data_IF_211306002228
#
_entry.id   IF_211306002228
#
_cell.length_a   1.000
_cell.length_b   1.000
_cell.length_c   1.000
_cell.angle_alpha   90.00
_cell.angle_beta   90.00
_cell.angle_gamma   90.00
#
_symmetry.space_group_name_H-M   'P 1'
#
loop_
_entity.id
_entity.type
_entity.pdbx_description
1 polymer ?
#
# COMPACT_ATOMS: atom_id res chain seq x y z
N UNK A 1 27.85 26.44 64.75
CA UNK A 1 28.65 25.21 63.99
C UNK A 1 27.12 24.34 63.21
N UNK A 2 26.96 24.90 62.33
CA UNK A 2 25.62 24.76 61.47
C UNK A 2 26.01 23.95 59.97
N UNK A 3 25.76 22.73 60.16
CA UNK A 3 26.15 21.92 59.02
C UNK A 3 24.52 21.91 58.34
N UNK A 4 25.18 22.56 56.98
CA UNK A 4 24.18 22.84 55.95
C UNK A 4 24.34 21.26 54.95
N UNK A 5 23.06 20.53 54.97
CA UNK A 5 22.69 19.34 54.72
C UNK A 5 22.70 19.96 52.77
N UNK A 6 22.97 19.48 52.12
CA UNK A 6 22.64 20.05 50.72
C UNK A 6 22.09 18.54 49.79
N UNK A 7 20.80 18.72 49.81
CA UNK A 7 20.24 17.63 49.21
C UNK A 7 20.06 17.89 47.27
N UNK A 8 21.07 16.73 47.00
CA UNK A 8 21.11 16.32 45.54
C UNK A 8 19.87 15.92 44.87
N UNK A 9 19.14 16.44 44.44
CA UNK A 9 18.18 15.91 43.76
C UNK A 9 18.81 15.35 41.97
N UNK A 10 18.83 14.06 42.42
CA UNK A 10 19.07 12.79 40.45
C UNK A 10 17.62 13.52 39.61
N UNK A 11 17.78 14.32 38.79
CA UNK A 11 16.31 13.79 37.88
C UNK A 11 16.73 13.17 37.06
N UNK A 12 16.18 11.43 36.99
CA UNK A 12 16.56 10.39 36.39
C UNK A 12 15.44 10.94 35.05
N UNK A 13 16.55 11.70 33.74
CA UNK A 13 15.92 11.87 32.76
C UNK A 13 15.55 10.09 31.98
N UNK A 14 13.74 9.56 32.23
CA UNK A 14 13.88 8.58 31.05
C UNK A 14 13.82 8.67 29.96
N UNK A 15 15.07 8.45 28.92
CA UNK A 15 14.82 8.50 27.66
C UNK A 15 13.55 7.31 27.31
N UNK A 16 13.03 7.66 26.77
CA UNK A 16 11.59 6.54 26.41
C UNK A 16 12.18 6.34 24.86
N UNK A 17 13.18 5.37 24.92
CA UNK A 17 13.55 4.63 23.36
C UNK A 17 12.46 4.39 23.04
N UNK A 18 12.08 5.42 22.08
CA UNK A 18 11.19 5.01 20.73
C UNK A 18 11.27 3.50 19.91
N UNK A 19 10.89 2.90 20.25
CA UNK A 19 11.35 1.60 19.49
C UNK A 19 10.80 1.54 18.12
N UNK A 20 11.50 1.70 17.41
CA UNK A 20 10.79 1.70 15.67
C UNK A 20 10.39 0.65 15.75
N UNK A 21 9.18 0.26 15.34
CA UNK A 21 8.55 -0.78 15.02
C UNK A 21 8.93 -1.68 14.56
N UNK A 22 10.06 -2.66 14.80
CA UNK A 22 10.18 -3.78 13.71
C UNK A 22 9.09 -4.39 13.11
N UNK A 23 9.68 -4.27 11.58
CA UNK A 23 8.22 -5.16 10.99
C UNK A 23 8.66 -6.98 11.33
N UNK A 24 7.30 -7.33 11.40
CA UNK A 24 6.89 -9.01 11.36
C UNK A 24 7.10 -9.59 10.49
N UNK A 25 7.97 -10.57 10.34
CA UNK A 25 7.86 -11.37 8.80
C UNK A 25 7.00 -13.09 9.27
N UNK A 26 5.97 -13.04 8.09
CA UNK A 26 5.18 -14.21 7.80
C UNK A 26 4.84 -14.60 6.64
N UNK A 27 4.92 -15.93 6.13
CA UNK A 27 4.69 -16.20 5.15
C UNK A 27 3.62 -16.81 4.20
N UNK A 28 2.77 -16.20 3.41
CA UNK A 28 1.63 -16.88 3.31
C UNK A 28 1.79 -18.15 2.09
N UNK A 29 0.71 -19.07 2.06
CA UNK A 29 0.92 -20.43 1.36
C UNK A 29 -0.12 -19.85 0.18
N UNK A 30 0.29 -19.59 -0.95
CA UNK A 30 -1.16 -19.10 -1.95
C UNK A 30 -1.28 -20.44 -3.15
N UNK A 31 -1.82 -20.48 -4.42
CA UNK A 31 -1.89 -21.09 -5.31
C UNK A 31 -0.65 -21.07 -6.17
N UNK A 32 -0.11 -20.10 -5.98
CA UNK A 32 1.01 -19.61 -7.31
C UNK A 32 2.57 -19.87 -6.31
N UNK A 33 2.46 -20.78 -5.18
CA UNK A 33 3.69 -20.80 -3.89
C UNK A 33 3.45 -19.62 -2.63
N UNK A 34 4.77 -19.44 -2.12
CA UNK A 34 4.66 -18.99 -0.86
C UNK A 34 5.14 -17.53 -1.15
N UNK A 35 4.20 -16.49 -0.52
CA UNK A 35 4.51 -15.09 -0.45
C UNK A 35 4.83 -14.16 1.09
N UNK A 36 5.95 -13.91 1.03
CA UNK A 36 6.54 -13.02 2.19
C UNK A 36 5.65 -11.93 2.43
N UNK A 37 4.93 -11.83 3.89
CA UNK A 37 4.60 -11.02 4.08
C UNK A 37 4.79 -10.17 5.45
N UNK A 38 5.23 -9.08 5.33
CA UNK A 38 5.67 -8.04 6.82
C UNK A 38 4.12 -7.49 7.34
N UNK A 39 4.58 -7.29 8.15
CA UNK A 39 3.25 -6.60 9.12
C UNK A 39 3.74 -5.47 10.10
N UNK A 40 3.09 -4.54 10.30
CA UNK A 40 3.62 -3.48 11.03
C UNK A 40 3.31 -3.54 12.99
N UNK A 41 2.47 -4.76 12.92
CA UNK A 41 1.60 -5.29 14.49
C UNK A 41 0.33 -4.69 13.84
N UNK A 42 -0.34 -5.52 15.46
CA UNK A 42 -1.62 -5.58 15.71
C UNK A 42 -1.99 -3.73 15.95
N UNK A 43 -3.07 -2.97 15.41
CA UNK A 43 -3.84 -1.68 15.74
C UNK A 43 -4.27 -2.08 16.98
N UNK A 44 -4.51 -0.90 17.73
CA UNK A 44 -5.02 -0.99 18.87
C UNK A 44 -6.36 -1.58 19.40
N UNK A 45 -7.14 -1.75 18.47
CA UNK A 45 -8.32 -2.59 18.31
C UNK A 45 -8.34 -3.95 18.28
N UNK A 46 -9.64 -4.52 18.84
CA UNK A 46 -9.52 -6.52 18.98
C UNK A 46 -9.74 -6.51 17.55
N UNK A 47 -10.32 -5.69 16.36
CA UNK A 47 -10.37 -6.16 15.13
C UNK A 47 -10.26 -4.91 14.95
N UNK A 48 -9.58 -5.08 13.54
CA UNK A 48 -9.09 -4.08 12.38
C UNK A 48 -8.67 -4.76 11.57
N UNK A 49 -9.54 -4.31 10.40
CA UNK A 49 -9.36 -4.22 8.93
C UNK A 49 -8.23 -4.69 8.23
N UNK A 50 -8.03 -5.77 7.52
CA UNK A 50 -6.36 -5.49 6.67
C UNK A 50 -6.35 -4.68 5.11
N UNK A 51 -5.28 -4.28 5.68
CA UNK A 51 -4.55 -3.57 4.25
C UNK A 51 -3.40 -4.02 3.48
N UNK A 52 -3.24 -4.43 2.21
CA UNK A 52 -2.45 -5.00 1.39
C UNK A 52 -1.85 -3.71 0.90
N UNK A 53 -0.45 -3.41 1.04
CA UNK A 53 0.49 -2.32 0.45
C UNK A 53 0.84 -3.60 -0.52
N UNK A 54 1.52 -2.84 -1.78
CA UNK A 54 1.60 -3.58 -3.21
C UNK A 54 2.87 -2.05 -3.19
N UNK A 55 4.11 -2.49 -2.99
CA UNK A 55 5.45 -1.39 -3.65
C UNK A 55 5.45 -1.75 -5.34
N UNK A 56 5.78 -0.30 -5.56
CA UNK A 56 6.49 0.11 -6.79
C UNK A 56 7.39 -1.04 -7.43
N UNK A 57 8.05 -0.82 -8.74
CA UNK A 57 9.49 -1.71 -9.28
C UNK A 57 10.17 -1.37 -8.23
N UNK A 58 10.74 -1.04 -7.26
CA UNK A 58 12.05 -0.73 -6.45
C UNK A 58 11.86 -1.98 -4.91
N UNK A 59 10.38 -2.48 -5.07
CA UNK A 59 10.20 -3.37 -4.02
C UNK A 59 9.89 -2.14 -2.84
N UNK A 60 10.36 -2.49 -1.00
CA UNK A 60 9.83 -2.34 -0.25
C UNK A 60 11.46 -1.01 0.47
N UNK A 61 12.48 -0.94 -0.06
CA UNK A 61 13.38 -0.98 0.34
C UNK A 61 13.43 1.16 1.16
N UNK A 62 12.24 1.43 0.25
CA UNK A 62 11.96 3.25 0.84
C UNK A 62 11.60 3.12 2.41
N UNK A 63 12.34 4.15 3.03
CA UNK A 63 11.69 4.34 4.20
C UNK A 63 10.52 5.12 4.70
N UNK A 64 10.01 5.16 3.70
CA UNK A 64 8.47 5.99 3.40
C UNK A 64 7.26 5.16 3.83
N UNK A 65 8.09 3.34 3.63
CA UNK A 65 7.02 2.51 4.14
C UNK A 65 6.53 2.06 5.14
N UNK A 66 7.91 2.42 5.45
CA UNK A 66 7.44 2.37 7.56
C UNK A 66 6.43 3.18 8.19
N UNK A 67 6.69 4.76 7.45
CA UNK A 67 5.62 5.51 7.68
C UNK A 67 4.25 5.42 6.96
N UNK A 68 3.95 4.93 5.80
CA UNK A 68 2.84 4.11 5.76
C UNK A 68 1.63 3.36 6.80
N UNK A 69 2.78 1.92 7.21
CA UNK A 69 2.44 0.97 8.23
C UNK A 69 2.20 1.96 8.91
N UNK A 70 2.78 3.17 10.07
CA UNK A 70 2.40 3.67 10.90
C UNK A 70 1.14 4.06 10.98
N UNK A 71 1.41 4.82 9.94
CA UNK A 71 0.10 5.98 9.53
C UNK A 71 -1.47 5.42 9.45
N UNK A 72 -1.67 4.46 8.72
CA UNK A 72 -2.76 3.20 8.60
C UNK A 72 -2.73 2.43 10.03
N UNK A 73 -1.73 2.30 10.41
CA UNK A 73 -1.94 1.00 12.02
C UNK A 73 -2.56 2.53 13.08
N UNK A 74 -2.63 3.86 12.93
CA UNK A 74 -2.71 4.80 13.90
C UNK A 74 -4.29 4.95 13.31
N UNK A 75 -4.50 4.94 12.01
CA UNK A 75 -6.27 5.07 11.73
C UNK A 75 -6.80 3.76 11.94
N UNK A 76 -6.44 2.83 12.87
CA UNK A 76 -6.98 1.44 13.22
C UNK A 76 -6.75 0.78 12.42
N UNK A 77 -5.93 0.44 11.45
CA UNK A 77 -5.92 -0.47 9.94
C UNK A 77 -4.87 -1.37 10.02
N UNK A 78 -4.31 -2.70 10.14
CA UNK A 78 -3.72 -3.81 10.14
C UNK A 78 -2.87 -4.24 8.28
N UNK A 79 -1.68 -3.19 8.34
CA UNK A 79 -0.82 -3.14 7.34
C UNK A 79 -0.18 -3.63 6.83
N UNK A 80 -0.20 -4.41 5.71
CA UNK A 80 0.96 -5.54 5.57
C UNK A 80 1.71 -5.14 4.27
N UNK A 81 3.19 -5.24 4.00
CA UNK A 81 3.64 -5.18 3.04
C UNK A 81 3.78 -6.59 2.24
N UNK A 82 3.35 -6.94 1.09
CA UNK A 82 3.17 -8.35 0.43
C UNK A 82 4.05 -8.12 -1.05
N UNK A 83 5.31 -9.01 -0.16
CA UNK A 83 6.12 -9.00 -1.45
C UNK A 83 5.68 -10.08 -2.47
N UNK A 84 5.24 -9.21 -3.66
CA UNK A 84 4.69 -9.92 -4.98
C UNK A 84 5.73 -10.16 -6.11
N UNK A 85 6.85 -9.76 -5.60
CA UNK A 85 7.87 -9.51 -6.27
C UNK A 85 9.03 -9.85 -5.76
N UNK A 86 9.03 -11.19 -6.28
CA UNK A 86 10.40 -12.02 -5.70
C UNK A 86 12.26 -11.35 -6.07
N UNK A 87 13.12 -11.83 -5.56
CA UNK A 87 14.13 -10.92 -5.50
C UNK A 87 14.76 -11.23 -7.22
N UNK A 88 14.05 -12.00 -7.79
CA UNK A 88 14.47 -12.12 -9.06
C UNK A 88 13.80 -11.37 -9.73
N UNK A 89 12.45 -11.36 -9.90
CA UNK A 89 11.14 -9.76 -10.36
C UNK A 89 12.50 -8.98 -10.26
N UNK A 90 12.39 -8.49 -9.28
CA UNK A 90 12.94 -6.95 -8.66
C UNK A 90 14.44 -6.79 -9.73
N UNK A 91 15.42 -8.01 -10.08
CA UNK A 91 16.99 -7.69 -10.53
C UNK A 91 16.35 -7.99 -11.33
N UNK A 92 15.35 -8.69 -12.50
CA UNK A 92 15.06 -8.95 -13.66
C UNK A 92 14.89 -7.13 -14.28
N UNK A 93 13.80 -6.63 -13.70
CA UNK A 93 13.09 -5.14 -13.55
C UNK A 93 14.74 -3.89 -13.51
N UNK A 94 15.14 -4.77 -12.49
CA UNK A 94 16.73 -3.42 -12.81
C UNK A 94 17.67 -3.58 -13.93
N UNK A 95 17.48 -4.46 -14.22
CA UNK A 95 18.54 -4.78 -15.95
C UNK A 95 18.07 -4.95 -16.72
N UNK A 96 16.46 -4.56 -16.74
CA UNK A 96 16.09 -4.76 -17.98
C UNK A 96 16.57 -3.48 -18.71
N UNK A 97 16.44 -3.67 -20.30
CA UNK A 97 17.24 -2.57 -21.35
C UNK A 97 16.12 -1.73 -21.66
N UNK A 98 15.82 -0.74 -20.97
CA UNK A 98 14.75 0.09 -21.70
C UNK A 98 13.23 0.00 -21.06
N UNK A 99 12.16 0.87 -21.34
CA UNK A 99 11.05 0.84 -21.17
C UNK A 99 10.07 -0.43 -21.50
N UNK A 100 10.28 -0.60 -22.69
CA UNK A 100 10.03 -1.67 -23.76
C UNK A 100 9.78 -3.34 -23.11
N UNK A 101 11.27 -3.55 -22.92
CA UNK A 101 11.42 -4.59 -22.28
C UNK A 101 10.57 -4.94 -20.92
N UNK A 102 10.72 -3.86 -20.08
CA UNK A 102 10.26 -3.61 -18.86
C UNK A 102 8.54 -3.98 -18.59
N UNK A 103 8.12 -3.42 -19.64
CA UNK A 103 6.26 -3.42 -19.71
C UNK A 103 6.37 -5.26 -20.45
N UNK A 104 7.28 -5.55 -21.19
CA UNK A 104 7.27 -7.18 -21.98
C UNK A 104 7.46 -8.17 -20.50
N UNK A 105 8.46 -7.91 -19.41
CA UNK A 105 8.38 -8.72 -18.58
C UNK A 105 7.18 -8.16 -17.33
N UNK A 106 6.23 -7.24 -17.42
CA UNK A 106 5.71 -7.28 -16.57
C UNK A 106 4.26 -7.79 -16.66
N UNK A 107 4.26 -7.67 -18.49
CA UNK A 107 2.89 -8.80 -18.91
C UNK A 107 3.28 -9.96 -18.35
N UNK A 108 4.21 -10.54 -18.87
CA UNK A 108 4.81 -11.99 -18.22
C UNK A 108 4.34 -12.57 -17.05
N UNK A 109 4.75 -11.75 -16.41
CA UNK A 109 4.65 -11.72 -14.73
C UNK A 109 3.13 -11.63 -14.08
N UNK A 110 2.57 -10.60 -14.93
CA UNK A 110 1.03 -10.68 -14.22
C UNK A 110 0.12 -11.21 -13.54
N UNK A 111 -0.28 -12.60 -14.10
CA UNK A 111 -0.70 -13.07 -13.49
C UNK A 111 -0.54 -13.79 -12.44
N UNK A 112 0.54 -14.36 -12.20
CA UNK A 112 1.45 -14.73 -11.12
C UNK A 112 1.23 -13.73 -10.05
N UNK A 113 1.54 -12.32 -10.01
CA UNK A 113 1.78 -10.95 -9.25
C UNK A 113 0.35 -11.47 -8.75
N UNK A 114 -0.30 -10.98 -9.38
CA UNK A 114 -2.12 -10.97 -9.42
C UNK A 114 -2.77 -12.17 -8.53
N UNK A 115 -2.44 -13.56 -8.77
CA UNK A 115 -2.66 -14.59 -8.36
C UNK A 115 -2.24 -14.22 -6.59
N UNK A 116 -0.84 -13.91 -6.32
CA UNK A 116 -0.24 -14.11 -5.38
C UNK A 116 -0.65 -12.49 -3.94
N UNK A 117 -1.59 -11.81 -4.60
CA UNK A 117 -2.41 -10.79 -4.17
C UNK A 117 -3.83 -11.14 -3.88
N UNK A 118 -4.34 -11.58 -4.84
CA UNK A 118 -5.72 -12.58 -4.20
C UNK A 118 -5.09 -13.43 -3.47
N UNK A 119 -4.51 -14.65 -3.40
CA UNK A 119 -4.35 -15.48 -2.54
C UNK A 119 -4.25 -14.83 -0.69
N UNK A 120 -3.28 -13.96 -1.00
CA UNK A 120 -2.51 -12.99 0.58
C UNK A 120 -4.06 -12.59 0.88
N UNK A 121 -5.31 -11.96 0.30
CA UNK A 121 -6.12 -11.26 0.42
C UNK A 121 -7.19 -12.20 1.03
N UNK A 122 -7.55 -13.23 0.40
CA UNK A 122 -8.40 -14.54 0.72
C UNK A 122 -8.08 -14.70 2.18
N UNK A 123 -6.64 -14.97 2.84
CA UNK A 123 -5.77 -15.33 3.78
C UNK A 123 -5.96 -14.47 4.48
N UNK A 124 -5.81 -13.46 4.36
CA UNK A 124 -6.27 -12.10 5.43
C UNK A 124 -7.43 -12.27 5.44
N UNK A 125 -8.59 -12.44 4.85
CA UNK A 125 -9.98 -12.00 4.99
C UNK A 125 -10.86 -13.03 5.97
N UNK A 126 -9.78 -14.38 6.07
CA UNK A 126 -10.37 -15.37 7.03
C UNK A 126 -9.78 -15.37 8.24
N UNK A 127 -8.85 -14.21 8.31
CA UNK A 127 -8.22 -14.10 9.89
C UNK A 127 -9.48 -13.16 10.75
N UNK A 128 -9.96 -13.67 11.64
CA UNK A 128 -11.11 -13.54 12.45
C UNK A 128 -10.68 -12.12 12.67
N UNK A 129 -9.15 -11.45 13.62
CA UNK A 129 -9.01 -10.08 14.05
C UNK A 129 -9.07 -9.17 12.46
N UNK A 130 -9.76 -9.19 11.65
CA UNK A 130 -9.88 -8.43 10.28
C UNK A 130 -11.68 -8.16 10.20
N UNK A 131 -12.13 -9.21 10.72
CA UNK A 131 -13.31 -8.99 10.36
C UNK A 131 -14.22 -9.12 9.13
N UNK A 132 -13.34 -10.04 8.13
CA UNK A 132 -13.65 -10.29 6.72
C UNK A 132 -13.14 -8.89 6.09
N UNK A 133 -12.61 -7.67 6.76
CA UNK A 133 -12.22 -6.90 5.63
C UNK A 133 -11.34 -6.40 5.16
N UNK A 134 -11.07 -6.35 3.99
CA UNK A 134 -9.74 -6.47 3.21
C UNK A 134 -9.64 -5.01 2.42
N UNK A 135 -8.98 -4.08 2.38
CA UNK A 135 -8.82 -3.13 1.43
C UNK A 135 -6.99 -3.45 0.96
N UNK A 136 -6.88 -2.73 -0.41
CA UNK A 136 -5.42 -2.96 -0.72
C UNK A 136 -5.05 -1.47 -1.59
N UNK A 137 -3.83 -0.90 -1.36
CA UNK A 137 -3.13 -0.15 -1.76
C UNK A 137 -1.71 -0.45 -2.14
N UNK A 138 -1.65 0.18 -3.46
CA UNK A 138 -1.08 0.01 -4.53
C UNK A 138 -0.63 1.01 -5.00
N UNK A 139 1.17 1.27 -5.61
CA UNK A 139 2.20 2.29 -5.50
C UNK A 139 2.58 2.02 -7.33
N UNK A 140 2.62 2.76 -8.06
CA UNK A 140 3.56 2.39 -9.27
C UNK A 140 2.92 1.15 -9.88
N UNK A 141 3.85 0.34 -10.07
CA UNK A 141 3.83 -0.71 -11.01
C UNK A 141 2.81 -2.47 -9.47
N UNK A 142 3.09 -1.76 -8.16
CA UNK A 142 2.31 -2.07 -7.08
C UNK A 142 0.85 -1.41 -7.68
N UNK A 143 0.54 -0.71 -8.43
CA UNK A 143 -1.12 0.01 -8.34
C UNK A 143 -1.74 -0.72 -9.89
N UNK A 144 -0.93 -1.11 -10.76
CA UNK A 144 -1.15 -2.13 -12.00
C UNK A 144 -1.42 -3.24 -11.35
N UNK A 145 -0.91 -4.14 -10.58
CA UNK A 145 -0.69 -5.21 -10.03
C UNK A 145 -2.36 -4.74 -9.53
N UNK A 146 -2.15 -4.18 -8.55
CA UNK A 146 -3.19 -3.75 -7.68
C UNK A 146 -4.88 -3.75 -8.00
N UNK A 147 -5.19 -2.85 -9.36
CA UNK A 147 -5.70 -2.62 -10.12
C UNK A 147 -6.24 -4.00 -10.85
N UNK A 148 -5.31 -4.31 -11.48
CA UNK A 148 -5.65 -5.96 -12.31
C UNK A 148 -6.45 -7.41 -11.11
N UNK A 149 -5.47 -6.96 -9.95
CA UNK A 149 -5.99 -8.34 -8.81
C UNK A 149 -7.28 -8.07 -8.28
N UNK A 150 -7.89 -7.09 -8.36
CA UNK A 150 -9.19 -6.43 -7.63
C UNK A 150 -10.25 -6.36 -8.55
N UNK A 151 -10.22 -6.76 -9.87
CA UNK A 151 -11.66 -6.97 -10.60
C UNK A 151 -11.83 -7.84 -10.22
N UNK A 152 -13.78 -7.99 -10.17
CA UNK A 152 -14.46 -8.89 -10.25
C UNK A 152 -14.51 -9.59 -8.84
N UNK A 153 -13.38 -8.89 -7.60
CA UNK A 153 -13.57 -9.76 -6.66
C UNK A 153 -14.30 -9.17 -5.05
N UNK A 154 -15.48 -9.95 -5.08
CA UNK A 154 -15.77 -9.41 -3.62
C UNK A 154 -14.99 -9.74 -2.30
N UNK A 155 -14.04 -10.29 -1.89
CA UNK A 155 -13.27 -9.98 -0.85
C UNK A 155 -12.12 -8.97 -0.77
N UNK A 156 -12.14 -8.21 -1.32
CA UNK A 156 -11.73 -6.95 -1.30
C UNK A 156 -12.10 -5.63 -1.72
N UNK A 157 -12.52 -4.92 -0.58
CA UNK A 157 -13.85 -4.27 -0.53
C UNK A 157 -13.68 -2.73 -0.14
N UNK A 158 -11.99 -2.35 -0.30
CA UNK A 158 -11.46 -1.18 -1.05
C UNK A 158 -10.28 -0.96 -1.86
N UNK A 159 -10.06 0.08 -2.09
CA UNK A 159 -9.03 -0.18 -3.81
C UNK A 159 -8.14 1.69 -3.61
N UNK A 160 -6.83 1.59 -3.50
CA UNK A 160 -6.19 2.83 -3.23
C UNK A 160 -5.33 2.52 -4.44
N UNK A 161 -5.26 3.74 -5.34
CA UNK A 161 -3.74 3.01 -6.46
C UNK A 161 -3.23 4.57 -6.57
N UNK A 162 -2.25 4.73 -6.66
CA UNK A 162 -0.87 5.71 -6.42
C UNK A 162 -0.42 6.04 -7.88
N UNK A 163 -0.12 6.83 -8.36
CA UNK A 163 0.17 7.67 -9.70
C UNK A 163 0.57 5.97 -10.32
N UNK A 164 -0.66 5.31 -10.80
CA UNK A 164 -0.62 3.99 -11.71
C UNK A 164 -2.66 3.86 -11.49
N UNK A 165 -2.02 2.53 -12.49
CA UNK A 165 -3.83 2.40 -13.04
C UNK A 165 -3.39 0.93 -13.83
N UNK A 166 -4.56 0.57 -14.44
CA UNK A 166 -4.50 -0.42 -15.30
C UNK A 166 -3.09 -0.92 -16.37
N UNK A 167 -2.90 -2.23 -16.08
CA UNK A 167 -1.36 -2.52 -16.38
C UNK A 167 -2.09 -2.18 -18.33
N UNK A 168 -0.53 -1.97 -19.52
CA UNK A 168 -0.33 -1.31 -20.31
C UNK A 168 -0.60 -2.58 -21.03
N UNK A 169 -2.10 -2.59 -21.73
CA UNK A 169 -2.48 -3.91 -23.04
C UNK A 169 -3.32 -4.56 -22.07
N UNK A 170 -3.60 -4.12 -20.48
CA UNK A 170 -5.11 -5.14 -19.81
C UNK A 170 -5.95 -5.00 -20.42
N UNK A 171 -6.25 -6.60 -20.90
CA UNK A 171 -7.69 -6.69 -22.55
C UNK A 171 -8.63 -7.43 -21.09
N UNK A 172 -8.93 -7.75 -20.00
CA UNK A 172 -9.92 -8.19 -19.25
C UNK A 172 -11.12 -7.58 -19.16
N UNK A 173 -12.55 -7.87 -19.19
CA UNK A 173 -13.22 -6.76 -18.92
C UNK A 173 -13.51 -6.48 -17.44
N UNK A 174 -13.65 -4.95 -17.34
CA UNK A 174 -13.79 -4.72 -16.05
C UNK A 174 -14.91 -4.14 -15.77
N UNK A 175 -15.81 -5.11 -14.48
CA UNK A 175 -17.35 -5.41 -14.72
C UNK A 175 -17.52 -4.30 -13.22
N UNK A 176 -16.78 -4.00 -12.57
CA UNK A 176 -16.65 -3.72 -11.57
C UNK A 176 -15.39 -3.80 -10.45
N UNK A 177 -15.32 -2.50 -9.92
CA UNK A 177 -14.34 -2.15 -9.39
C UNK A 177 -15.38 -1.94 -7.63
N UNK A 178 -14.07 -2.35 -6.16
CA UNK A 178 -14.28 -2.16 -4.97
C UNK A 178 -14.41 -0.07 -5.22
N UNK A 179 -14.74 0.57 -4.08
CA UNK A 179 -14.90 1.56 -3.64
C UNK A 179 -12.94 2.16 -3.98
N UNK A 180 -13.19 3.60 -4.71
CA UNK A 180 -11.68 3.74 -5.19
C UNK A 180 -11.10 4.69 -4.88
N UNK A 181 -10.40 5.11 -4.41
CA UNK A 181 -9.50 6.35 -4.05
C UNK A 181 -8.19 5.95 -5.36
N UNK A 182 -8.23 7.40 -6.49
CA UNK A 182 -7.21 7.87 -7.16
C UNK A 182 -6.22 8.55 -6.26
N UNK A 183 -4.76 8.67 -6.22
CA UNK A 183 -3.86 10.06 -6.21
C UNK A 183 -2.82 9.89 -6.81
N UNK A 184 -2.44 11.07 -7.02
CA UNK A 184 -1.72 11.31 -8.55
C UNK A 184 -1.18 12.51 -8.10
N UNK A 185 0.13 12.17 -8.15
CA UNK A 185 0.93 13.61 -8.60
C UNK A 185 1.03 14.39 -10.22
N UNK A 186 0.89 15.65 -10.09
CA UNK A 186 0.29 16.73 -10.46
C UNK A 186 1.44 17.09 -11.98
N UNK A 187 2.68 16.11 -11.81
CA UNK A 187 3.66 16.68 -12.28
C UNK A 187 4.47 15.21 -12.85
N UNK A 188 3.78 13.90 -12.68
CA UNK A 188 3.70 12.53 -12.78
C UNK A 188 4.21 12.42 -14.60
N UNK A 189 4.86 11.95 -14.95
CA UNK A 189 5.15 11.99 -16.54
C UNK A 189 5.66 10.47 -16.65
N UNK A 190 5.69 9.28 -15.72
CA UNK A 190 5.21 7.81 -15.87
C UNK A 190 4.06 7.45 -16.09
N UNK A 191 3.85 7.96 -15.25
CA UNK A 191 1.95 7.72 -15.67
C UNK A 191 1.34 9.45 -15.33
N UNK A 192 1.04 9.87 -16.90
CA UNK A 192 0.39 11.42 -16.93
C UNK A 192 -0.77 11.04 -16.60
N UNK A 193 -1.52 12.45 -15.55
CA UNK A 193 -2.24 12.53 -14.73
C UNK A 193 -3.72 11.87 -15.42
N UNK A 194 -3.91 12.59 -17.01
CA UNK A 194 -4.66 11.54 -17.85
C UNK A 194 -5.34 10.21 -17.74
N UNK A 195 -4.48 9.81 -17.20
CA UNK A 195 -4.84 7.91 -16.96
C UNK A 195 -5.46 7.97 -15.50
N UNK A 196 -5.23 8.80 -14.55
CA UNK A 196 -6.17 9.18 -13.49
C UNK A 196 -7.31 9.33 -13.85
N UNK A 197 -7.79 10.23 -14.88
CA UNK A 197 -8.71 10.90 -15.16
C UNK A 197 -9.78 9.59 -16.13
N UNK A 198 -9.00 9.32 -17.14
CA UNK A 198 -9.33 8.27 -17.39
C UNK A 198 -10.22 6.78 -16.36
N UNK A 199 -8.94 6.66 -15.33
CA UNK A 199 -9.34 5.31 -14.68
C UNK A 199 -10.60 5.67 -13.82
N UNK A 200 -10.92 7.37 -13.12
CA UNK A 200 -12.20 7.53 -12.35
C UNK A 200 -13.21 8.01 -13.32
N UNK A 201 -13.13 7.99 -14.47
CA UNK A 201 -14.70 8.22 -15.82
C UNK A 201 -14.87 6.32 -15.93
N UNK A 202 -13.82 5.90 -15.86
CA UNK A 202 -14.18 4.65 -16.04
C UNK A 202 -14.95 3.63 -14.90
N UNK A 203 -14.22 4.07 -13.86
CA UNK A 203 -14.94 3.48 -12.11
C UNK A 203 -16.55 4.39 -12.03
N UNK A 204 -16.85 5.31 -12.68
CA UNK A 204 -18.27 6.18 -12.83
C UNK A 204 -19.07 5.43 -13.51
N UNK A 205 -18.71 5.25 -15.15
CA UNK A 205 -19.35 3.92 -16.03
C UNK A 205 -19.53 3.55 -15.09
N UNK A 206 -19.23 2.41 -14.31
CA UNK A 206 -19.31 1.16 -13.59
C UNK A 206 -20.52 1.73 -12.36
N UNK A 207 -20.87 2.69 -11.99
CA UNK A 207 -21.59 3.14 -11.31
C UNK A 207 -20.98 2.74 -9.56
N UNK A 208 -19.58 2.92 -10.07
CA UNK A 208 -18.44 3.00 -8.80
C UNK A 208 -18.22 3.98 -7.84
N UNK A 209 -18.36 3.97 -6.94
CA UNK A 209 -17.63 5.34 -5.84
C UNK A 209 -16.33 5.25 -6.27
N UNK A 210 -15.85 6.26 -6.68
CA UNK A 210 -14.41 6.98 -7.32
C UNK A 210 -14.10 8.40 -6.58
N UNK A 211 -13.07 8.57 -6.18
CA UNK A 211 -12.48 9.97 -6.13
C UNK A 211 -10.98 10.26 -6.29
N UNK A 212 -10.62 11.28 -7.10
CA UNK A 212 -9.25 11.17 -7.46
C UNK A 212 -8.59 12.77 -6.74
N UNK A 213 -7.57 12.38 -6.03
CA UNK A 213 -6.63 13.73 -5.31
C UNK A 213 -5.45 13.97 -5.88
N UNK A 214 -5.43 14.94 -6.40
CA UNK A 214 -4.26 15.03 -7.29
C UNK A 214 -2.92 16.15 -6.12
N UNK A 215 -2.32 16.04 -6.07
CA UNK A 215 -1.38 16.35 -4.97
C UNK A 215 0.18 17.26 -5.73
N UNK A 216 0.17 18.36 -5.32
CA UNK A 216 1.67 18.55 -6.19
C UNK A 216 2.98 17.58 -6.02
N UNK A 217 3.86 17.04 -6.84
CA UNK A 217 4.51 16.10 -6.69
C UNK A 217 4.58 15.62 -8.34
N UNK A 218 5.97 14.64 -8.46
CA UNK A 218 6.15 13.99 -9.26
C UNK A 218 6.08 12.67 -8.87
N UNK A 219 6.28 12.05 -10.35
CA UNK A 219 6.04 9.88 -9.74
C UNK A 219 7.22 9.58 -8.52
N UNK A 220 6.63 9.00 -7.49
CA UNK A 220 7.12 8.61 -6.23
C UNK A 220 6.78 9.88 -5.24
N UNK A 221 6.08 10.81 -5.24
CA UNK A 221 5.65 11.78 -4.51
C UNK A 221 5.53 11.06 -2.96
N UNK A 222 4.37 10.03 -3.09
CA UNK A 222 3.89 9.55 -2.03
C UNK A 222 5.06 8.73 -1.20
N UNK A 223 6.24 8.66 -1.48
CA UNK A 223 7.20 7.99 -1.07
C UNK A 223 8.07 8.95 -0.74
N UNK A 224 7.94 10.53 -0.86
CA UNK A 224 8.70 11.72 -0.23
C UNK A 224 8.56 11.46 1.65
N UNK A 225 9.61 11.30 1.93
CA UNK A 225 9.98 11.27 3.49
C UNK A 225 9.87 12.54 3.97
N UNK A 226 9.66 13.54 3.66
CA UNK A 226 10.00 14.76 4.33
C UNK A 226 8.86 15.50 3.75
N UNK A 227 8.00 15.39 2.89
CA UNK A 227 6.97 16.09 2.04
C UNK A 227 5.32 16.32 2.69
N UNK A 228 5.41 17.18 3.32
CA UNK A 228 3.93 17.52 3.32
C UNK A 228 2.88 16.90 2.56
N UNK A 229 2.79 17.17 1.18
CA UNK A 229 1.83 16.37 0.01
C UNK A 229 1.68 15.33 0.31
N UNK A 230 2.91 14.58 0.70
CA UNK A 230 3.18 12.85 0.98
C UNK A 230 2.34 12.90 1.97
N UNK A 231 2.80 13.62 3.15
CA UNK A 231 2.34 13.05 4.57
C UNK A 231 0.68 13.17 4.58
N UNK A 232 -0.21 14.29 3.05
CA UNK A 232 -1.30 14.40 3.34
C UNK A 232 -1.78 13.49 2.99
N UNK A 233 -1.37 13.09 1.76
CA UNK A 233 -1.86 11.83 0.95
C UNK A 233 -1.98 10.34 1.52
N UNK A 234 -0.70 9.84 2.41
CA UNK A 234 -0.87 8.92 3.43
C UNK A 234 -2.08 9.16 4.13
N UNK A 235 -2.00 10.56 5.02
CA UNK A 235 -3.15 10.17 5.72
C UNK A 235 -4.54 10.25 4.96
N UNK A 236 -5.13 11.16 3.55
CA UNK A 236 -6.37 10.64 3.08
C UNK A 236 -6.28 9.45 2.36
N UNK A 237 -5.20 8.15 2.38
CA UNK A 237 -5.36 6.95 1.84
C UNK A 237 -5.84 6.40 3.18
N UNK A 238 -4.71 6.66 4.30
CA UNK A 238 -5.36 5.93 5.17
C UNK A 238 -7.21 6.19 6.29
N UNK A 239 -7.70 7.65 5.71
CA UNK A 239 -8.74 8.01 6.30
C UNK A 239 -9.84 7.03 5.20
N UNK A 240 -9.50 7.38 4.06
CA UNK A 240 -10.38 6.80 2.93
C UNK A 240 -10.39 4.88 3.34
N UNK A 241 -9.54 4.42 2.96
CA UNK A 241 -9.70 2.92 3.73
C UNK A 241 -10.51 2.31 5.32
N UNK A 242 -10.30 3.29 5.75
CA UNK A 242 -10.85 3.33 7.03
C UNK A 242 -12.20 3.31 7.43
N UNK A 243 -12.36 4.64 6.72
CA UNK A 243 -14.18 4.28 6.78
C UNK A 243 -14.67 3.66 5.61
N UNK A 244 -13.66 3.12 4.42
CA UNK A 244 -14.47 2.27 3.72
C UNK A 244 -14.56 1.05 4.03
N UNK A 245 -13.82 0.47 4.90
CA UNK A 245 -13.92 -0.62 5.68
C UNK A 245 -14.69 -0.89 6.92
N UNK A 246 -14.73 0.11 7.23
CA UNK A 246 -15.68 0.12 8.75
C UNK A 246 -17.14 0.36 8.40
N UNK A 247 -17.69 -0.07 6.84
CA UNK A 247 -19.19 -0.34 6.75
C UNK A 247 -19.54 -2.05 6.39
#
# INVERSE_FOLDING_TARGET
MRLFFCILVFLAFMFGHAHAASRQQFTVLTPGGSILVESFGSCAKAICPAVLILGGSKGFGAPAYDKIGQTFRAAGLNAYLVHVLSAADLNAIATARGAGARIAFYAQRLPEWTSAVQGVATYLEEQPRHGGKVGVLGISLGAQIASAATVGRADIDALVLVDGGFPNGYSQPVRSLPPLLLIWGSADRMFPLSIGWELQQTAQRLGGSVALDVYEGAHDFFLGSASPNAEAARQNAADFLALSLSQ
#
